data_IF_320401557950
#
_entry.id   IF_320401557950
#
_cell.length_a   1.000
_cell.length_b   1.000
_cell.length_c   1.000
_cell.angle_alpha   90.00
_cell.angle_beta   90.00
_cell.angle_gamma   90.00
#
_symmetry.space_group_name_H-M   'P 1'
#
loop_
_entity.id
_entity.type
_entity.pdbx_description
1 polymer ?
#
# COMPACT_ATOMS: atom_id res chain seq x y z
N UNK A 1 11.46 -8.11 -12.43
CA UNK A 1 12.34 -7.51 -14.38
C UNK A 1 12.80 -6.07 -14.19
N UNK A 2 12.28 -5.23 -13.36
CA UNK A 2 13.11 -3.87 -13.81
C UNK A 2 13.99 -3.65 -12.56
N UNK A 3 14.00 -4.50 -11.45
CA UNK A 3 15.09 -4.52 -10.57
C UNK A 3 16.22 -5.56 -11.07
N UNK A 4 16.14 -6.37 -11.89
CA UNK A 4 17.23 -7.36 -12.21
C UNK A 4 17.73 -6.28 -13.67
N UNK A 5 17.25 -5.86 -14.43
CA UNK A 5 17.78 -4.90 -15.69
C UNK A 5 18.90 -3.88 -14.41
N UNK A 6 18.32 -3.38 -13.72
CA UNK A 6 19.20 -2.16 -12.82
C UNK A 6 20.15 -2.94 -12.66
N UNK A 7 20.19 -3.83 -12.14
CA UNK A 7 21.26 -5.47 -11.16
C UNK A 7 22.51 -5.65 -12.51
N UNK A 8 21.34 -5.77 -13.59
CA UNK A 8 22.51 -6.54 -13.91
C UNK A 8 23.08 -4.87 -14.87
N UNK A 9 22.52 -4.17 -15.85
CA UNK A 9 23.26 -3.10 -16.12
C UNK A 9 24.30 -2.32 -15.20
N UNK A 10 24.40 -2.54 -13.83
CA UNK A 10 25.10 -2.26 -12.75
C UNK A 10 26.23 -2.97 -13.04
N UNK A 11 26.14 -4.13 -12.86
CA UNK A 11 26.82 -5.29 -13.38
C UNK A 11 27.79 -5.20 -14.44
N UNK A 12 27.03 -4.88 -15.23
CA UNK A 12 27.76 -4.73 -17.13
C UNK A 12 29.08 -3.60 -17.26
N UNK A 13 28.21 -2.19 -16.55
CA UNK A 13 29.01 -1.29 -16.92
C UNK A 13 29.80 -0.80 -15.66
N UNK A 14 29.43 -1.13 -14.64
CA UNK A 14 30.24 -0.38 -13.40
C UNK A 14 30.94 -1.41 -12.55
N UNK A 15 30.74 -3.02 -12.57
CA UNK A 15 32.22 -3.59 -12.15
C UNK A 15 33.28 -4.26 -13.10
N UNK A 16 33.11 -3.58 -14.26
CA UNK A 16 34.13 -3.97 -15.34
C UNK A 16 35.22 -2.89 -14.96
N UNK A 17 34.76 -1.54 -15.00
CA UNK A 17 35.08 -0.44 -15.13
C UNK A 17 35.69 0.07 -13.32
N UNK A 18 35.25 -0.55 -12.59
CA UNK A 18 35.97 -0.24 -10.79
C UNK A 18 37.12 -1.71 -10.85
N UNK A 19 36.80 -3.03 -11.38
CA UNK A 19 37.79 -3.57 -11.22
C UNK A 19 39.20 -3.34 -12.38
N UNK A 20 39.19 -2.59 -13.67
CA UNK A 20 39.86 -2.05 -14.31
C UNK A 20 40.91 -1.29 -13.54
N UNK A 21 39.92 -0.17 -12.37
CA UNK A 21 40.54 1.19 -11.61
C UNK A 21 41.28 0.46 -10.30
N UNK A 22 40.60 -0.81 -10.08
CA UNK A 22 41.41 -1.19 -9.01
C UNK A 22 42.81 -2.10 -9.38
N UNK A 23 43.01 -2.42 -10.52
CA UNK A 23 44.02 -3.27 -11.60
C UNK A 23 45.36 -2.25 -11.22
N UNK A 24 44.61 -1.12 -12.14
CA UNK A 24 45.58 0.36 -12.34
C UNK A 24 46.03 0.67 -11.38
N UNK A 25 45.23 0.62 -10.14
CA UNK A 25 45.33 1.65 -8.96
C UNK A 25 45.37 3.25 -9.53
N UNK A 26 44.22 3.24 -10.73
CA UNK A 26 44.37 4.79 -11.08
C UNK A 26 43.32 4.49 -12.09
N UNK A 27 42.88 5.80 -12.47
CA UNK A 27 41.73 5.97 -13.60
C UNK A 27 42.24 6.27 -14.56
N UNK A 28 42.44 5.44 -15.43
CA UNK A 28 43.10 5.70 -16.89
C UNK A 28 41.81 5.94 -18.43
N UNK A 29 40.60 6.04 -17.85
CA UNK A 29 39.55 5.44 -18.97
C UNK A 29 39.10 6.66 -19.19
N UNK A 30 40.00 7.68 -18.88
CA UNK A 30 39.42 9.44 -19.61
C UNK A 30 38.28 10.11 -18.75
N UNK A 31 38.44 11.32 -19.47
CA UNK A 31 37.68 11.84 -18.45
C UNK A 31 36.06 11.46 -18.63
N UNK A 32 35.47 11.11 -19.92
CA UNK A 32 34.25 11.41 -20.28
C UNK A 32 33.82 10.13 -19.87
N UNK A 33 34.03 8.95 -19.51
CA UNK A 33 33.91 7.69 -18.98
C UNK A 33 34.04 7.98 -17.32
N UNK A 34 34.99 8.73 -16.49
CA UNK A 34 34.96 9.44 -15.49
C UNK A 34 33.59 10.16 -14.94
N UNK A 35 32.72 10.41 -15.81
CA UNK A 35 31.35 11.38 -15.58
C UNK A 35 30.39 10.12 -15.86
N UNK A 36 30.86 9.25 -16.61
CA UNK A 36 29.52 8.19 -17.09
C UNK A 36 29.52 7.34 -15.68
N UNK A 37 30.83 6.87 -15.54
CA UNK A 37 30.69 5.88 -14.66
C UNK A 37 29.98 6.65 -12.84
N UNK A 38 30.77 7.15 -11.81
CA UNK A 38 29.49 7.79 -11.55
C UNK A 38 28.00 8.22 -11.20
N UNK A 39 27.36 8.56 -12.48
CA UNK A 39 26.35 9.01 -13.13
C UNK A 39 25.26 7.30 -13.08
N UNK A 40 26.21 6.11 -13.83
CA UNK A 40 25.43 5.05 -13.90
C UNK A 40 25.84 4.38 -12.22
N UNK A 41 26.31 4.27 -11.69
CA UNK A 41 26.64 3.60 -10.27
C UNK A 41 25.23 4.37 -9.11
N UNK A 42 25.57 5.82 -9.32
CA UNK A 42 24.32 6.08 -8.66
C UNK A 42 23.11 6.30 -9.23
N UNK A 43 22.90 6.25 -10.19
CA UNK A 43 21.28 6.58 -10.92
C UNK A 43 21.07 4.95 -11.02
N UNK A 44 21.19 3.86 -10.92
CA UNK A 44 20.99 2.56 -10.69
C UNK A 44 20.84 2.24 -9.61
N UNK A 45 21.36 2.59 -8.26
CA UNK A 45 21.12 2.28 -6.80
C UNK A 45 20.21 2.87 -6.81
N UNK A 46 19.76 4.23 -7.33
CA UNK A 46 18.49 5.08 -6.66
C UNK A 46 17.18 4.35 -7.54
N UNK A 47 17.36 3.86 -8.78
CA UNK A 47 16.41 3.01 -9.53
C UNK A 47 16.05 1.68 -8.75
N UNK A 48 17.22 1.21 -8.39
CA UNK A 48 16.56 -0.17 -7.53
C UNK A 48 15.99 0.08 -5.92
N UNK A 49 16.44 1.30 -5.39
CA UNK A 49 15.88 1.13 -3.58
C UNK A 49 14.44 1.85 -4.70
N UNK A 50 14.22 2.65 -5.43
CA UNK A 50 12.87 3.49 -5.64
C UNK A 50 11.89 2.23 -6.20
N UNK A 51 12.40 1.59 -7.07
CA UNK A 51 11.68 0.26 -7.71
C UNK A 51 11.50 -0.78 -6.09
N UNK A 52 11.99 -0.83 -5.21
CA UNK A 52 11.84 -1.91 -3.80
C UNK A 52 10.42 -0.85 -3.27
N UNK A 53 10.99 0.34 -3.12
CA UNK A 53 9.53 0.93 -2.50
C UNK A 53 8.60 0.99 -3.30
N UNK A 54 8.36 0.91 -4.80
CA UNK A 54 7.17 1.06 -5.56
C UNK A 54 6.72 -0.54 -5.40
N UNK A 55 7.49 -1.81 -5.25
CA UNK A 55 7.09 -2.90 -4.96
C UNK A 55 6.51 -2.97 -3.34
N UNK A 56 7.10 -2.31 -2.49
CA UNK A 56 7.06 -2.48 -0.98
C UNK A 56 5.54 -1.18 -0.93
N UNK A 57 5.06 -0.43 -1.53
CA UNK A 57 3.74 0.24 -1.70
C UNK A 57 2.78 -0.59 -2.10
N UNK A 58 3.25 -0.84 -3.40
CA UNK A 58 2.34 -1.97 -4.03
C UNK A 58 1.56 -2.84 -3.35
N UNK A 59 2.36 -3.73 -2.56
CA UNK A 59 1.79 -4.64 -1.61
C UNK A 59 1.27 -4.08 -0.40
N UNK A 60 1.34 -3.06 -0.02
CA UNK A 60 0.85 -2.12 1.04
C UNK A 60 -0.79 -1.44 0.72
N UNK A 61 -0.47 -1.51 -0.28
CA UNK A 61 -2.16 -0.75 -1.08
C UNK A 61 -2.71 -2.08 -1.25
N UNK A 62 -2.21 -3.07 -1.71
CA UNK A 62 -3.13 -4.53 -1.85
C UNK A 62 -3.63 -4.97 -0.52
N UNK A 63 -2.60 -5.28 0.20
CA UNK A 63 -3.13 -5.65 1.28
C UNK A 63 -4.28 -4.37 2.11
N UNK A 64 -3.85 -3.31 2.68
CA UNK A 64 -4.58 -2.60 3.42
C UNK A 64 -6.06 -2.06 2.75
N UNK A 65 -5.85 -1.51 1.42
CA UNK A 65 -6.95 -1.27 0.71
C UNK A 65 -7.16 -2.13 -0.44
N UNK A 66 -7.81 -3.34 -0.58
CA UNK A 66 -8.40 -4.33 -1.45
C UNK A 66 -8.90 -3.60 -2.73
N UNK A 67 -10.18 -2.27 -2.36
CA UNK A 67 -11.20 -1.96 -3.11
C UNK A 67 -10.22 -0.96 -4.12
N UNK A 68 -9.28 -0.41 -3.59
CA UNK A 68 -8.68 0.70 -4.39
C UNK A 68 -7.56 0.44 -5.40
N UNK A 69 -6.92 -0.38 -4.67
CA UNK A 69 -6.11 -1.73 -5.80
C UNK A 69 -6.10 -1.63 -7.30
N UNK A 70 -7.39 -2.33 -7.63
CA UNK A 70 -7.63 -2.75 -9.05
C UNK A 70 -8.11 -1.37 -9.92
N UNK A 71 -8.31 -0.37 -8.96
CA UNK A 71 -8.34 1.00 -9.61
C UNK A 71 -6.91 1.92 -9.71
N UNK A 72 -6.31 1.72 -8.94
CA UNK A 72 -5.03 2.48 -8.92
C UNK A 72 -3.62 1.66 -10.22
N UNK A 73 -3.56 0.23 -9.93
CA UNK A 73 -2.45 -0.87 -10.48
C UNK A 73 -3.06 -1.16 -11.94
N UNK A 74 -3.32 -0.30 -12.87
CA UNK A 74 -3.63 -0.90 -13.91
C UNK A 74 -2.39 -0.82 -14.56
N UNK A 75 -2.28 -1.68 -15.90
CA UNK A 75 -0.85 -1.78 -16.48
C UNK A 75 -0.19 -0.83 -17.12
N UNK A 76 -0.87 -0.01 -17.65
CA UNK A 76 -0.53 1.72 -17.93
C UNK A 76 -0.07 2.40 -16.46
N UNK A 77 -0.73 2.31 -16.04
CA UNK A 77 -0.10 3.40 -14.63
C UNK A 77 1.26 2.59 -13.79
N UNK A 78 1.41 0.67 -13.82
CA UNK A 78 2.66 0.43 -13.97
C UNK A 78 3.93 0.48 -14.37
N UNK A 79 3.88 0.76 -16.13
CA UNK A 79 4.77 1.24 -16.74
C UNK A 79 4.92 2.94 -16.57
N UNK A 80 4.06 3.76 -16.35
CA UNK A 80 4.50 4.74 -15.72
C UNK A 80 5.36 4.85 -14.39
N UNK A 81 5.21 4.15 -13.48
CA UNK A 81 6.06 4.47 -12.19
C UNK A 81 7.06 3.37 -12.55
N UNK A 82 7.44 2.70 -13.50
CA UNK A 82 8.41 2.04 -13.84
C UNK A 82 9.64 3.00 -14.78
N UNK A 83 9.04 4.06 -15.31
CA UNK A 83 9.44 4.94 -15.94
C UNK A 83 9.64 6.16 -15.44
N UNK A 84 8.78 6.72 -14.03
CA UNK A 84 9.10 7.57 -13.49
C UNK A 84 10.51 7.49 -12.49
N UNK A 85 10.58 6.08 -12.11
CA UNK A 85 11.88 5.49 -11.62
C UNK A 85 12.77 5.77 -11.68
N UNK A 86 13.47 6.04 -13.25
CA UNK A 86 14.61 5.88 -14.14
C UNK A 86 14.82 7.19 -14.44
N UNK A 87 13.16 7.63 -14.97
CA UNK A 87 13.31 9.21 -15.25
C UNK A 87 13.77 10.14 -14.29
N UNK A 88 13.13 10.09 -12.34
CA UNK A 88 13.80 10.99 -11.36
C UNK A 88 14.84 10.20 -11.00
N UNK A 89 15.11 9.24 -11.35
CA UNK A 89 17.02 8.69 -10.93
C UNK A 89 18.27 9.61 -11.35
N UNK A 90 17.97 9.66 -12.53
CA UNK A 90 18.81 10.00 -13.79
C UNK A 90 18.75 11.32 -13.97
N UNK A 91 17.48 11.74 -13.76
CA UNK A 91 17.17 13.50 -13.45
C UNK A 91 17.84 14.20 -12.36
N UNK A 92 17.89 13.50 -11.32
CA UNK A 92 18.35 13.82 -10.02
C UNK A 92 19.62 14.68 -10.13
N UNK A 93 20.44 13.34 -11.19
CA UNK A 93 22.20 13.75 -11.48
C UNK A 93 22.01 14.83 -12.72
N UNK A 94 20.87 15.04 -13.53
CA UNK A 94 21.78 15.83 -14.13
C UNK A 94 22.52 17.47 -14.19
N UNK A 95 21.60 17.82 -12.75
CA UNK A 95 22.45 18.93 -12.40
C UNK A 95 23.78 18.77 -12.07
N UNK A 96 23.74 17.94 -11.52
CA UNK A 96 25.40 17.33 -11.36
C UNK A 96 26.17 17.38 -12.64
N UNK A 97 25.59 16.75 -13.38
CA UNK A 97 26.32 16.30 -14.78
C UNK A 97 26.50 17.97 -15.89
N UNK A 98 25.95 18.90 -15.22
CA UNK A 98 25.73 20.40 -16.15
C UNK A 98 26.40 21.04 -15.64
N UNK A 99 27.44 20.56 -14.02
CA UNK A 99 28.01 20.75 -13.72
C UNK A 99 27.28 22.47 -12.44
N UNK A 100 26.05 22.73 -12.72
CA UNK A 100 25.57 23.54 -11.97
C UNK A 100 25.22 23.70 -10.26
N UNK A 101 25.61 22.45 -9.71
CA UNK A 101 25.45 21.92 -8.51
C UNK A 101 26.05 20.39 -8.25
N UNK A 102 27.64 20.91 -7.83
CA UNK A 102 28.35 19.80 -7.63
C UNK A 102 29.27 18.87 -9.22
N UNK A 103 30.34 18.27 -9.30
CA UNK A 103 30.60 18.01 -10.29
C UNK A 103 31.08 16.33 -10.59
N UNK A 104 31.39 15.66 -11.64
CA UNK A 104 31.45 14.64 -11.45
C UNK A 104 33.17 14.39 -11.71
N UNK A 105 33.94 13.67 -10.75
CA UNK A 105 35.36 14.20 -11.40
C UNK A 105 36.28 12.52 -10.46
N UNK A 106 37.53 12.66 -10.58
CA UNK A 106 38.15 11.56 -9.62
C UNK A 106 37.97 12.06 -8.04
N UNK A 107 37.44 11.04 -7.23
CA UNK A 107 38.17 11.15 -5.81
C UNK A 107 39.52 10.63 -5.76
N UNK A 108 40.27 11.60 -5.19
CA UNK A 108 41.71 11.09 -4.86
C UNK A 108 41.76 9.93 -3.65
N UNK A 109 40.85 10.52 -2.92
CA UNK A 109 40.66 9.85 -1.50
C UNK A 109 40.19 8.03 -1.55
N UNK A 110 39.65 7.93 -3.14
CA UNK A 110 39.11 6.92 -3.46
C UNK A 110 39.63 6.04 -4.70
N UNK A 111 40.95 7.21 -5.35
CA UNK A 111 40.82 6.08 -6.24
C UNK A 111 40.19 6.12 -7.25
N UNK A 112 38.79 6.53 -7.22
CA UNK A 112 38.19 6.36 -8.62
C UNK A 112 36.70 7.57 -8.44
N UNK A 113 36.23 7.55 -9.80
CA UNK A 113 35.38 8.96 -9.91
C UNK A 113 34.20 8.84 -9.12
N UNK A 114 34.08 10.14 -8.24
CA UNK A 114 32.55 10.09 -7.69
C UNK A 114 31.81 11.63 -7.58
N UNK A 115 30.95 11.59 -6.90
CA UNK A 115 30.27 13.18 -6.98
C UNK A 115 31.61 13.88 -5.90
N UNK A 116 31.85 14.99 -6.67
CA UNK A 116 32.54 16.16 -5.90
C UNK A 116 31.59 17.45 -5.11
N UNK A 117 32.29 18.03 -4.50
CA UNK A 117 32.09 19.62 -4.11
C UNK A 117 31.88 20.55 -5.53
N UNK A 118 31.58 21.74 -5.58
CA UNK A 118 31.15 22.64 -6.58
C UNK A 118 32.49 23.78 -5.70
N UNK A 119 32.50 24.64 -6.69
CA UNK A 119 33.95 26.07 -6.40
C UNK A 119 32.88 26.47 -5.19
N UNK A 120 31.74 26.73 -4.58
CA UNK A 120 31.00 27.06 -4.17
C UNK A 120 31.29 26.33 -2.45
N UNK A 121 31.78 25.18 -2.65
CA UNK A 121 32.21 24.20 -1.46
C UNK A 121 30.27 23.42 -1.41
N UNK A 122 29.54 23.36 -2.38
CA UNK A 122 28.36 22.75 -2.05
C UNK A 122 28.58 21.62 -2.92
N UNK A 123 28.19 20.25 -2.36
CA UNK A 123 28.16 19.24 -2.78
C UNK A 123 26.50 18.56 -2.83
N UNK A 124 25.95 17.76 -3.90
CA UNK A 124 24.49 17.70 -4.04
C UNK A 124 24.58 15.92 -3.04
N UNK A 125 25.96 15.57 -3.08
CA UNK A 125 25.93 14.29 -2.53
C UNK A 125 25.01 14.10 -1.08
N UNK A 126 25.04 15.08 -0.14
CA UNK A 126 23.80 15.06 0.79
C UNK A 126 22.42 14.66 0.83
N UNK A 127 22.63 15.74 0.14
CA UNK A 127 20.58 16.19 -0.57
C UNK A 127 20.48 14.59 -1.26
N UNK A 128 21.30 14.57 -2.35
CA UNK A 128 21.14 13.02 -3.33
C UNK A 128 20.87 12.03 -1.84
N UNK A 129 22.02 11.41 -1.26
CA UNK A 129 21.69 10.49 0.04
C UNK A 129 20.70 10.72 0.67
N UNK A 130 19.89 12.12 1.37
CA UNK A 130 18.79 11.76 2.02
C UNK A 130 17.68 11.78 1.32
N UNK A 131 17.58 12.11 0.03
CA UNK A 131 16.82 12.05 -0.82
C UNK A 131 16.04 10.90 -1.51
N UNK A 132 17.39 10.24 -1.77
CA UNK A 132 17.09 9.37 -3.03
C UNK A 132 17.61 7.82 -1.97
N UNK A 133 18.03 7.97 -0.86
CA UNK A 133 18.53 6.96 0.03
C UNK A 133 17.27 7.09 1.12
N UNK A 134 17.95 8.04 2.10
CA UNK A 134 17.29 7.58 3.78
C UNK A 134 15.77 8.13 3.22
N UNK A 135 15.33 8.94 2.61
CA UNK A 135 13.58 8.73 2.63
C UNK A 135 12.55 7.63 1.95
N UNK A 136 13.45 7.41 1.37
CA UNK A 136 12.96 5.63 0.67
C UNK A 136 13.21 4.53 1.39
N UNK A 137 14.20 4.35 2.22
CA UNK A 137 14.81 3.30 2.93
C UNK A 137 13.39 3.72 4.47
N UNK A 138 13.11 4.89 4.92
CA UNK A 138 12.33 5.04 5.85
C UNK A 138 10.64 4.78 5.34
N UNK A 139 10.62 4.96 4.14
CA UNK A 139 8.99 4.86 3.72
C UNK A 139 9.28 3.56 3.94
N UNK A 140 10.20 2.57 3.17
CA UNK A 140 10.07 1.11 2.97
C UNK A 140 10.16 0.38 4.14
N UNK A 141 10.65 0.76 5.54
CA UNK A 141 10.27 0.28 6.74
C UNK A 141 8.86 0.77 7.61
N UNK A 142 8.43 1.77 7.53
CA UNK A 142 7.06 1.81 7.45
C UNK A 142 6.35 1.41 7.01
N UNK A 143 6.16 1.37 5.40
CA UNK A 143 5.53 0.43 4.87
C UNK A 143 5.39 -0.95 5.65
N UNK A 144 6.45 -2.01 5.69
CA UNK A 144 6.81 -2.86 6.02
C UNK A 144 6.03 -3.27 7.53
N UNK A 145 5.97 -2.03 8.12
CA UNK A 145 5.95 -1.90 9.96
C UNK A 145 4.30 -2.16 9.55
N UNK A 146 3.92 -1.56 8.88
CA UNK A 146 2.09 -1.56 8.66
C UNK A 146 1.95 -2.91 8.55
N UNK A 147 2.58 -3.48 7.29
CA UNK A 147 2.00 -4.56 6.37
C UNK A 147 1.82 -5.70 7.70
N UNK A 148 2.58 -6.11 8.50
CA UNK A 148 3.15 -6.65 9.62
C UNK A 148 2.34 -6.16 10.91
N UNK A 149 1.78 -5.32 10.85
CA UNK A 149 0.96 -5.27 11.88
C UNK A 149 -0.68 -5.79 12.11
N UNK A 150 -1.07 -5.00 10.11
CA UNK A 150 -2.33 -5.54 9.28
C UNK A 150 -2.30 -7.08 9.42
N UNK A 151 -1.36 -7.51 9.40
CA UNK A 151 -0.83 -9.17 8.78
C UNK A 151 -1.21 -9.66 10.41
N UNK A 152 -0.21 -9.42 11.44
CA UNK A 152 -0.32 -9.92 12.88
C UNK A 152 -2.31 -9.67 13.65
N UNK A 153 -2.57 -8.36 13.13
CA UNK A 153 -3.87 -8.28 13.86
C UNK A 153 -4.79 -9.24 13.79
N UNK A 154 -5.09 -9.34 12.08
CA UNK A 154 -5.91 -10.09 10.77
C UNK A 154 -5.53 -11.76 11.58
N UNK A 155 -4.27 -12.25 11.87
CA UNK A 155 -4.11 -13.49 12.75
C UNK A 155 -4.60 -13.83 13.88
N UNK A 156 -3.94 -12.44 14.57
CA UNK A 156 -4.52 -12.33 16.31
C UNK A 156 -6.66 -12.83 16.39
N UNK A 157 -7.17 -11.70 15.23
CA UNK A 157 -8.46 -11.89 15.34
C UNK A 157 -9.22 -13.19 14.38
N UNK A 158 -8.46 -13.97 13.83
CA UNK A 158 -8.56 -15.37 13.41
C UNK A 158 -8.76 -16.34 14.65
N UNK A 159 -7.61 -16.22 15.64
CA UNK A 159 -7.44 -17.12 17.07
C UNK A 159 -8.19 -16.90 18.47
N UNK A 160 -8.82 -15.60 17.77
CA UNK A 160 -9.70 -14.99 19.27
C UNK A 160 -11.17 -16.27 18.78
N UNK A 161 -11.22 -17.15 20.46
CA UNK A 161 -12.10 -18.03 20.68
C UNK A 161 -13.91 -17.02 20.18
N UNK A 162 -14.41 -17.92 19.51
CA UNK A 162 -15.67 -17.79 19.00
C UNK A 162 -16.30 -17.29 20.49
N UNK A 163 -16.55 -16.03 20.57
CA UNK A 163 -17.68 -15.84 22.20
C UNK A 163 -19.17 -15.83 21.69
N UNK A 164 -19.53 -16.78 21.55
CA UNK A 164 -20.93 -17.55 21.26
C UNK A 164 -21.79 -16.29 21.75
N UNK A 165 -22.20 -15.82 20.67
CA UNK A 165 -23.81 -15.08 20.72
C UNK A 165 -24.83 -15.73 21.13
N UNK A 166 -25.42 -15.60 22.35
CA UNK A 166 -25.98 -15.97 22.56
C UNK A 166 -27.14 -16.55 22.10
N UNK A 167 -27.45 -17.41 21.47
CA UNK A 167 -29.16 -17.71 20.64
C UNK A 167 -30.20 -17.08 21.44
N UNK A 168 -30.82 -15.55 20.64
CA UNK A 168 -31.75 -15.50 21.47
C UNK A 168 -32.99 -16.77 21.60
N UNK A 169 -33.03 -16.52 23.07
CA UNK A 169 -34.19 -18.03 23.62
C UNK A 169 -35.51 -17.65 23.01
N UNK A 170 -35.43 -18.73 22.25
CA UNK A 170 -37.42 -19.18 21.80
C UNK A 170 -37.62 -19.26 23.31
N UNK A 171 -38.57 -18.41 23.64
CA UNK A 171 -39.73 -18.67 25.20
C UNK A 171 -41.03 -18.89 24.56
N UNK A 172 -41.08 -20.29 24.48
CA UNK A 172 -41.80 -20.74 24.09
C UNK A 172 -43.30 -20.46 24.95
N UNK A 173 -44.28 -20.57 24.70
CA UNK A 173 -46.04 -19.91 24.89
C UNK A 173 -46.36 -20.77 26.40
N UNK A 174 -46.72 -19.92 26.93
CA UNK A 174 -47.20 -20.58 27.56
C UNK A 174 -48.78 -18.93 28.37
N UNK A 175 -49.64 -19.78 27.51
CA UNK A 175 -51.17 -19.51 27.35
C UNK A 175 -51.84 -19.52 29.62
N UNK A 176 -52.32 -18.00 29.75
CA UNK A 176 -53.25 -18.52 30.83
C UNK A 176 -53.61 -17.44 31.42
N UNK A 177 -54.70 -17.19 30.99
CA UNK A 177 -55.69 -16.22 31.99
C UNK A 177 -55.63 -15.08 32.65
N UNK A 178 -56.74 -14.39 32.65
CA UNK A 178 -57.31 -12.91 33.09
C UNK A 178 -57.64 -13.49 34.43
N UNK A 179 -57.14 -12.74 35.48
CA UNK A 179 -58.53 -11.88 36.32
C UNK A 179 -57.77 -11.12 37.52
N UNK A 180 -58.09 -9.89 37.92
CA UNK A 180 -58.69 -9.10 39.24
C UNK A 180 -57.45 -8.91 40.56
N UNK A 181 -57.41 -7.50 39.97
CA UNK A 181 -58.07 -6.74 41.26
C UNK A 181 -56.90 -6.33 42.63
N UNK A 182 -57.05 -5.31 43.10
CA UNK A 182 -56.47 -4.32 44.39
C UNK A 182 -55.31 -4.24 44.50
N UNK A 183 -55.34 -2.64 44.97
CA UNK A 183 -54.46 -1.43 45.92
C UNK A 183 -53.33 -2.38 46.89
N UNK A 184 -52.56 -1.59 46.94
CA UNK A 184 -51.96 -1.21 48.34
C UNK A 184 -50.62 -0.72 48.14
N UNK A 185 -50.07 0.90 48.11
CA UNK A 185 -49.04 1.62 48.77
C UNK A 185 -49.50 2.19 50.31
N UNK A 186 -48.78 2.21 51.24
CA UNK A 186 -47.85 3.24 51.27
C UNK A 186 -46.47 3.14 51.75
N UNK A 187 -45.89 4.46 51.10
CA UNK A 187 -44.54 4.89 52.12
C UNK A 187 -44.65 5.26 53.46
N UNK A 188 -43.59 5.77 54.65
CA UNK A 188 -42.66 7.06 54.19
C UNK A 188 -40.95 6.70 54.34
N UNK A 189 -40.50 7.75 53.50
CA UNK A 189 -39.30 8.63 54.14
C UNK A 189 -38.31 8.48 54.52
N UNK A 190 -37.68 9.59 54.07
CA UNK A 190 -36.39 9.69 54.64
C UNK A 190 -34.84 9.15 54.78
N UNK A 191 -33.43 9.72 54.32
CA UNK A 191 -33.38 11.04 53.74
C UNK A 191 -31.83 11.22 53.11
N UNK A 192 -31.54 11.82 52.73
CA UNK A 192 -29.46 12.86 52.55
C UNK A 192 -28.61 12.01 51.63
N UNK A 193 -28.99 12.12 50.42
CA UNK A 193 -27.83 12.17 49.62
C UNK A 193 -26.28 13.41 49.99
N UNK A 194 -25.30 12.66 49.06
CA UNK A 194 -24.77 13.33 48.70
C UNK A 194 -22.97 12.60 47.99
N UNK A 195 -23.02 12.77 46.67
CA UNK A 195 -22.14 12.74 45.67
C UNK A 195 -20.62 12.49 45.71
N UNK A 196 -20.09 12.32 44.47
CA UNK A 196 -19.71 12.77 43.61
C UNK A 196 -19.28 11.69 41.87
N UNK A 197 -19.67 12.65 41.03
CA UNK A 197 -20.27 11.90 39.52
C UNK A 197 -19.11 12.34 38.47
N UNK A 198 -18.95 11.36 37.43
CA UNK A 198 -18.36 11.42 35.87
C UNK A 198 -19.23 10.42 35.04
N UNK A 199 -19.16 11.16 33.81
CA UNK A 199 -20.74 11.32 33.05
C UNK A 199 -21.43 10.29 32.01
N UNK A 200 -22.52 10.26 31.76
CA UNK A 200 -22.80 9.33 31.02
C UNK A 200 -23.14 9.62 29.31
N UNK A 201 -22.77 8.47 28.49
CA UNK A 201 -23.01 8.81 27.01
C UNK A 201 -24.39 9.65 25.94
N UNK A 202 -24.27 10.39 25.13
CA UNK A 202 -25.50 10.81 24.25
C UNK A 202 -25.65 9.69 23.64
N UNK A 203 -26.94 9.52 23.40
CA UNK A 203 -27.20 8.64 22.09
C UNK A 203 -27.95 9.27 21.39
N UNK A 204 -27.48 9.87 20.23
CA UNK A 204 -27.87 10.47 19.05
C UNK A 204 -28.78 9.40 18.35
N UNK A 205 -30.28 9.77 18.27
CA UNK A 205 -31.48 9.72 17.18
C UNK A 205 -30.59 9.71 15.50
N UNK A 206 -30.92 8.65 14.75
CA UNK A 206 -31.17 8.49 13.39
C UNK A 206 -31.66 9.62 13.43
N UNK A 207 -31.43 10.30 11.75
CA UNK A 207 -32.96 11.22 10.98
C UNK A 207 -33.33 10.55 10.23
N UNK A 208 -34.46 10.68 9.62
CA UNK A 208 -35.42 10.63 8.70
C UNK A 208 -35.03 10.14 7.39
N UNK A 209 -35.54 9.51 6.52
CA UNK A 209 -35.00 8.84 5.44
C UNK A 209 -36.28 10.33 4.71
N UNK A 210 -35.55 11.00 3.29
CA UNK A 210 -36.55 11.54 2.90
C UNK A 210 -37.19 11.04 1.41
N UNK A 211 -38.67 11.37 1.88
CA UNK A 211 -39.32 10.98 0.43
C UNK A 211 -38.77 11.59 -0.77
N UNK A 212 -39.07 10.31 -1.87
CA UNK A 212 -38.77 11.00 -3.43
C UNK A 212 -39.86 10.42 -4.01
N UNK A 213 -41.21 11.64 -4.63
CA UNK A 213 -41.97 10.79 -5.01
C UNK A 213 -42.09 10.71 -6.80
N UNK A 214 -43.53 9.66 -7.08
CA UNK A 214 -43.24 8.70 -8.07
C UNK A 214 -43.39 9.96 -9.35
N UNK A 215 -42.55 9.45 -10.38
CA UNK A 215 -42.78 9.60 -11.65
C UNK A 215 -43.84 9.21 -12.44
N UNK A 216 -44.56 9.28 -12.89
CA UNK A 216 -45.64 8.35 -13.73
C UNK A 216 -45.22 7.86 -14.98
N UNK A 217 -45.44 6.75 -16.06
CA UNK A 217 -44.86 6.04 -17.45
C UNK A 217 -45.99 7.38 -18.22
N UNK A 218 -45.85 7.12 -19.68
CA UNK A 218 -46.38 7.96 -20.34
C UNK A 218 -47.51 7.16 -21.17
N UNK A 219 -48.56 7.96 -21.42
CA UNK A 219 -49.66 7.34 -22.11
C UNK A 219 -50.52 8.41 -23.58
N UNK A 220 -50.45 8.51 -24.73
CA UNK A 220 -50.54 9.41 -25.77
C UNK A 220 -52.19 9.27 -25.20
N UNK A 221 -53.17 10.63 -25.78
CA UNK A 221 -53.06 11.05 -27.31
C UNK A 221 -54.22 12.22 -27.08
N UNK A 222 -53.64 13.63 -27.80
CA UNK A 222 -54.83 14.73 -28.00
C UNK A 222 -55.70 15.52 -27.81
N UNK A 223 -55.57 16.55 -28.33
CA UNK A 223 -56.82 17.78 -28.63
C UNK A 223 -57.54 18.37 -27.32
N UNK A 224 -56.71 19.67 -26.89
CA UNK A 224 -58.04 21.23 -27.43
C UNK A 224 -58.60 21.33 -26.32
N UNK A 225 -58.68 22.57 -25.85
CA UNK A 225 -59.92 23.49 -25.27
C UNK A 225 -60.27 23.97 -24.04
N UNK A 226 -59.64 25.41 -23.66
CA UNK A 226 -60.69 26.40 -22.79
C UNK A 226 -60.86 26.22 -21.28
N UNK A 227 -60.65 27.42 -20.60
CA UNK A 227 -61.52 27.61 -19.35
C UNK A 227 -62.24 27.13 -18.38
N UNK A 228 -61.72 27.89 -17.50
CA UNK A 228 -63.03 28.09 -16.16
C UNK A 228 -63.78 27.56 -15.41
N UNK A 229 -63.42 27.44 -13.72
CA UNK A 229 -63.99 27.79 -12.50
C UNK A 229 -64.64 26.75 -11.55
N UNK A 230 -64.42 26.45 -10.60
CA UNK A 230 -65.70 26.53 -9.37
C UNK A 230 -66.12 24.73 -8.83
N UNK A 231 -65.95 24.61 -7.59
CA UNK A 231 -67.04 24.24 -6.93
C UNK A 231 -67.69 22.58 -6.61
N UNK A 232 -67.37 22.25 -5.51
CA UNK A 232 -68.33 21.68 -4.71
C UNK A 232 -68.41 20.38 -4.89
N UNK A 233 -68.51 18.85 -3.88
CA UNK A 233 -69.19 18.13 -3.01
C UNK A 233 -70.32 17.28 -3.66
N UNK A 234 -70.43 16.17 -4.11
CA UNK A 234 -71.30 14.91 -3.92
C UNK A 234 -70.99 13.48 -3.95
N UNK A 235 -71.64 13.13 -3.10
CA UNK A 235 -71.14 11.57 -2.58
C UNK A 235 -72.69 10.81 -3.50
N UNK A 236 -72.06 9.82 -4.04
CA UNK A 236 -72.86 8.50 -4.09
C UNK A 236 -72.29 7.18 -4.23
N UNK A 237 -72.39 6.07 -3.93
CA UNK A 237 -72.67 4.54 -4.57
C UNK A 237 -72.25 3.76 -5.20
N UNK A 238 -71.39 2.78 -5.17
CA UNK A 238 -71.87 1.38 -5.17
C UNK A 238 -71.02 0.45 -6.52
N UNK A 239 -70.43 -0.72 -5.58
CA UNK A 239 -70.19 -2.03 -6.64
C UNK A 239 -68.79 -2.02 -7.40
N UNK A 240 -67.73 -2.91 -6.91
CA UNK A 240 -66.70 -3.68 -8.56
C UNK A 240 -66.29 -4.84 -7.86
N UNK A 241 -66.68 -5.93 -8.02
CA UNK A 241 -65.96 -7.63 -8.03
C UNK A 241 -65.03 -7.56 -7.90
N UNK A 242 -64.44 -9.33 -7.61
CA UNK A 242 -63.13 -9.72 -6.92
C UNK A 242 -62.11 -9.47 -8.01
N UNK A 243 -60.48 -9.04 -7.38
CA UNK A 243 -59.70 -8.83 -8.26
C UNK A 243 -58.90 -10.23 -8.60
N UNK A 244 -58.31 -10.36 -9.63
CA UNK A 244 -57.62 -11.23 -10.60
C UNK A 244 -56.22 -11.57 -9.65
N UNK A 245 -55.79 -12.72 -9.70
CA UNK A 245 -54.45 -12.92 -9.50
C UNK A 245 -53.29 -12.34 -9.73
N UNK A 246 -52.69 -11.60 -8.68
CA UNK A 246 -51.51 -10.98 -9.11
C UNK A 246 -50.04 -12.51 -9.61
N UNK A 247 -49.60 -11.63 -11.20
CA UNK A 247 -49.19 -12.50 -11.95
C UNK A 247 -47.72 -12.80 -10.62
N UNK A 248 -47.28 -14.33 -11.34
CA UNK A 248 -46.21 -15.03 -10.55
C UNK A 248 -45.13 -14.37 -10.90
N UNK A 249 -44.75 -13.31 -11.77
CA UNK A 249 -43.34 -12.84 -12.07
C UNK A 249 -43.00 -12.16 -10.93
N UNK A 250 -44.06 -11.11 -10.06
CA UNK A 250 -44.03 -10.13 -9.05
C UNK A 250 -43.69 -10.85 -7.72
N UNK A 251 -44.15 -12.10 -7.03
CA UNK A 251 -43.68 -12.63 -6.40
C UNK A 251 -42.40 -13.47 -6.12
N UNK A 252 -42.00 -13.49 -7.66
CA UNK A 252 -40.72 -14.06 -7.50
C UNK A 252 -39.40 -13.14 -7.28
N UNK A 253 -40.12 -12.09 -7.90
CA UNK A 253 -38.93 -10.71 -7.57
C UNK A 253 -38.94 -10.29 -6.62
N UNK A 254 -39.90 -10.16 -5.85
CA UNK A 254 -39.78 -9.99 -4.39
C UNK A 254 -39.34 -10.97 -3.78
N UNK A 255 -39.34 -12.46 -3.72
CA UNK A 255 -38.88 -13.42 -3.42
C UNK A 255 -37.14 -13.19 -3.44
N UNK A 256 -36.66 -12.73 -4.61
CA UNK A 256 -35.61 -12.47 -4.71
C UNK A 256 -34.69 -11.61 -4.21
N UNK A 257 -35.16 -10.37 -4.24
CA UNK A 257 -34.91 -8.81 -3.22
C UNK A 257 -35.13 -9.10 -1.86
N UNK A 258 -35.59 -9.92 -1.23
CA UNK A 258 -36.00 -10.38 -0.25
C UNK A 258 -34.60 -11.41 0.47
N UNK A 259 -34.59 -12.50 -0.65
CA UNK A 259 -33.49 -13.54 -0.53
C UNK A 259 -31.46 -12.53 -0.47
N UNK A 260 -32.07 -11.67 -1.57
CA UNK A 260 -30.69 -10.49 -1.43
C UNK A 260 -30.09 -9.83 -0.51
N UNK A 261 -31.92 -9.19 -0.33
CA UNK A 261 -31.92 -8.86 1.65
C UNK A 261 -31.45 -9.21 3.03
N UNK A 262 -31.56 -10.91 2.81
CA UNK A 262 -31.19 -11.60 3.48
C UNK A 262 -29.16 -12.04 3.11
N UNK A 263 -29.27 -11.97 2.24
CA UNK A 263 -27.57 -12.35 2.14
C UNK A 263 -26.94 -10.99 2.76
N UNK A 264 -26.45 -11.07 4.19
CA UNK A 264 -25.70 -10.48 4.73
C UNK A 264 -24.27 -10.20 3.63
N UNK A 265 -23.71 -9.30 4.08
CA UNK A 265 -22.36 -8.88 2.72
C UNK A 265 -21.11 -9.97 3.35
N UNK A 266 -21.17 -11.17 3.22
CA UNK A 266 -19.96 -11.41 3.32
C UNK A 266 -18.84 -11.32 3.83
N UNK A 267 -18.37 -11.42 5.50
CA UNK A 267 -17.44 -10.60 5.88
C UNK A 267 -16.34 -10.64 5.17
N UNK A 268 -15.94 -9.25 5.05
CA UNK A 268 -14.50 -8.73 4.46
C UNK A 268 -13.35 -9.82 4.70
N UNK A 269 -13.22 -10.16 3.93
CA UNK A 269 -11.94 -11.64 3.62
C UNK A 269 -10.56 -11.07 4.81
N UNK A 270 -10.57 -11.55 5.57
CA UNK A 270 -8.98 -11.04 6.18
C UNK A 270 -8.06 -11.19 5.09
N UNK A 271 -7.25 -9.94 5.74
CA UNK A 271 -5.87 -9.67 4.60
C UNK A 271 -4.65 -10.80 5.17
N UNK A 272 -4.65 -11.97 3.97
CA UNK A 272 -3.83 -12.87 4.43
C UNK A 272 -3.14 -12.48 3.44
N UNK A 273 -1.79 -12.72 2.95
CA UNK A 273 -0.38 -12.85 2.69
C UNK A 273 -0.93 -14.24 2.05
N UNK A 274 -0.05 -14.24 0.63
CA UNK A 274 -0.26 -15.46 -0.02
C UNK A 274 1.40 -15.75 0.67
N UNK A 275 1.31 -17.32 0.60
CA UNK A 275 3.19 -17.45 0.69
C UNK A 275 3.95 -17.14 -0.24
N UNK A 276 3.82 -16.50 -1.61
CA UNK A 276 4.15 -16.26 -2.15
C UNK A 276 5.07 -14.73 -2.05
N UNK A 277 3.54 -14.02 -1.62
CA UNK A 277 3.73 -12.86 -1.28
C UNK A 277 4.84 -12.37 -0.34
N UNK A 278 4.66 -14.00 0.96
CA UNK A 278 5.39 -13.43 2.27
C UNK A 278 6.86 -13.65 1.83
N UNK A 279 7.39 -14.76 0.56
CA UNK A 279 8.80 -15.06 0.28
C UNK A 279 8.86 -13.72 -0.52
N UNK A 280 8.02 -13.20 -1.59
CA UNK A 280 8.49 -11.62 -1.58
C UNK A 280 9.12 -11.16 -1.09
N UNK A 281 8.32 -10.37 -0.01
CA UNK A 281 8.33 -9.59 0.99
C UNK A 281 9.47 -9.64 1.46
N UNK A 282 9.95 -11.11 1.84
CA UNK A 282 11.17 -11.37 2.97
C UNK A 282 12.65 -11.42 1.89
N UNK A 283 12.23 -11.26 1.09
CA UNK A 283 13.27 -11.50 -0.12
C UNK A 283 13.58 -9.76 -0.42
N UNK A 284 12.51 -8.97 -0.44
CA UNK A 284 12.36 -7.57 0.05
C UNK A 284 12.94 -7.08 1.12
N UNK A 285 13.23 -7.51 2.47
CA UNK A 285 13.62 -7.11 3.28
C UNK A 285 15.14 -7.72 3.31
N UNK A 286 15.50 -8.77 2.90
CA UNK A 286 17.13 -8.90 2.95
C UNK A 286 17.37 -7.55 1.67
N UNK A 287 17.07 -7.54 0.85
CA UNK A 287 17.56 -6.24 0.21
C UNK A 287 18.04 -5.18 0.68
N UNK A 288 16.97 -4.93 1.48
CA UNK A 288 16.57 -3.28 2.25
C UNK A 288 18.11 -3.54 3.14
N UNK A 289 17.97 -4.30 4.05
CA UNK A 289 19.34 -5.00 5.20
C UNK A 289 20.49 -5.02 4.23
N UNK A 290 20.64 -5.42 3.53
CA UNK A 290 21.61 -5.37 2.31
C UNK A 290 21.91 -3.85 2.08
N UNK A 291 21.03 -3.34 1.58
CA UNK A 291 21.57 -1.48 1.65
C UNK A 291 21.89 -1.06 2.43
N UNK A 292 21.28 -1.36 3.68
CA UNK A 292 21.62 -0.20 5.45
C UNK A 292 23.19 -0.58 5.59
N UNK A 293 23.71 -2.42 5.41
CA UNK A 293 24.91 -2.94 6.12
C UNK A 293 25.68 -2.14 4.93
N UNK A 294 25.79 -1.94 3.86
CA UNK A 294 26.85 -1.71 2.83
C UNK A 294 27.04 0.09 2.84
N UNK A 295 25.57 0.26 2.95
CA UNK A 295 25.53 2.01 2.68
C UNK A 295 25.64 3.32 3.89
N UNK A 296 25.24 2.37 4.93
CA UNK A 296 25.09 3.00 6.45
C UNK A 296 26.71 3.48 6.56
N UNK A 297 27.78 2.63 7.02
CA UNK A 297 28.93 2.51 7.50
C UNK A 297 29.80 3.86 6.75
N UNK A 298 29.43 4.29 5.11
CA UNK A 298 29.82 5.16 4.79
C UNK A 298 29.04 6.54 5.23
N UNK A 299 27.79 6.12 5.29
CA UNK A 299 26.98 7.39 5.50
C UNK A 299 27.52 7.93 7.12
N UNK A 300 27.55 7.10 8.11
CA UNK A 300 27.58 7.27 9.59
C UNK A 300 29.87 8.05 9.14
N UNK A 301 30.35 7.51 8.52
CA UNK A 301 31.52 8.22 8.75
C UNK A 301 31.66 9.53 7.61
N UNK A 302 31.04 9.88 7.17
CA UNK A 302 30.94 10.99 6.26
C UNK A 302 29.62 12.06 7.32
N UNK A 303 29.04 11.43 8.37
CA UNK A 303 28.10 12.37 8.84
C UNK A 303 28.90 12.71 10.12
N UNK A 304 29.25 12.45 10.37
CA UNK A 304 30.71 12.27 11.42
C UNK A 304 31.71 12.45 11.83
N UNK A 305 32.15 13.71 11.93
CA UNK A 305 33.77 14.63 11.36
C UNK A 305 34.35 13.09 12.09
N UNK A 306 34.36 12.94 13.23
CA UNK A 306 35.36 12.28 14.78
C UNK A 306 35.77 10.76 13.44
N UNK A 307 34.66 10.50 13.06
CA UNK A 307 35.20 9.39 12.12
C UNK A 307 35.82 9.20 11.02
N UNK A 308 35.90 10.64 10.78
CA UNK A 308 36.36 10.79 9.24
C UNK A 308 37.81 10.50 9.22
N UNK A 309 38.71 10.62 10.29
CA UNK A 309 39.93 10.32 11.05
C UNK A 309 40.00 9.23 11.17
N UNK A 310 39.79 8.74 10.70
CA UNK A 310 39.74 6.74 11.36
C UNK A 310 40.13 6.23 9.59
N UNK A 311 41.05 5.58 9.44
CA UNK A 311 41.41 5.16 7.97
C UNK A 311 40.54 3.78 7.68
N UNK A 312 40.41 2.96 8.71
CA UNK A 312 40.11 1.77 9.22
C UNK A 312 38.55 2.12 8.81
N UNK A 313 37.91 2.48 8.79
CA UNK A 313 36.23 2.67 9.24
C UNK A 313 35.83 3.00 7.58
N UNK A 314 36.71 4.25 6.90
CA UNK A 314 36.34 4.75 5.49
C UNK A 314 37.12 3.23 4.63
N UNK A 315 38.42 3.00 4.61
CA UNK A 315 38.37 1.53 4.05
C UNK A 315 37.47 0.84 4.13
N UNK A 316 36.81 -0.20 5.10
CA UNK A 316 35.48 -0.41 5.13
C UNK A 316 34.38 -0.33 4.39
N UNK A 317 33.97 1.10 4.85
CA UNK A 317 32.52 1.38 3.96
C UNK A 317 32.97 1.65 3.05
N UNK A 318 33.97 1.53 2.33
CA UNK A 318 34.39 1.58 0.40
C UNK A 318 34.15 0.23 -0.03
N UNK A 319 34.98 -0.45 0.75
CA UNK A 319 34.87 -2.23 0.84
C UNK A 319 33.70 -2.45 0.68
N UNK A 320 32.42 -2.19 1.59
CA UNK A 320 31.39 -2.67 1.49
C UNK A 320 30.40 -2.05 0.33
N UNK A 321 30.82 -0.84 0.09
CA UNK A 321 30.02 -0.27 -1.32
C UNK A 321 30.00 -1.19 -2.15
N UNK A 322 31.47 -1.65 -2.37
CA UNK A 322 31.86 -2.65 -3.58
C UNK A 322 31.60 -3.61 -3.72
N UNK A 323 31.15 -4.24 -1.90
CA UNK A 323 30.30 -5.48 -2.28
C UNK A 323 28.72 -5.84 -2.12
N UNK A 324 28.27 -4.43 -2.49
CA UNK A 324 26.87 -4.30 -3.03
C UNK A 324 26.62 -4.63 -4.18
N UNK A 325 27.32 -4.54 -4.97
CA UNK A 325 27.44 -4.71 -6.76
C UNK A 325 27.14 -6.54 -6.82
N UNK A 326 27.61 -7.58 -5.67
CA UNK A 326 27.25 -8.61 -5.78
C UNK A 326 26.66 -8.97 -4.58
N UNK A 327 25.51 -8.29 -4.03
CA UNK A 327 24.65 -9.17 -3.12
C UNK A 327 23.44 -9.15 -3.57
N UNK A 328 22.99 -8.39 -4.33
CA UNK A 328 21.35 -8.00 -5.07
C UNK A 328 21.41 -9.90 -5.45
N UNK A 329 22.35 -9.72 -6.83
CA UNK A 329 22.09 -11.29 -7.50
C UNK A 329 22.27 -12.25 -6.67
N UNK A 330 22.92 -12.18 -5.47
CA UNK A 330 23.30 -13.69 -4.42
C UNK A 330 21.95 -13.90 -3.68
N UNK A 331 21.51 -12.79 -3.53
CA UNK A 331 19.76 -12.38 -2.62
C UNK A 331 18.82 -13.16 -3.38
N UNK A 332 18.95 -12.71 -4.83
CA UNK A 332 18.12 -13.40 -5.46
C UNK A 332 18.05 -14.94 -5.14
N UNK A 333 19.59 -15.54 -5.88
CA UNK A 333 19.84 -16.71 -6.40
C UNK A 333 19.09 -17.81 -5.02
N UNK A 334 19.47 -17.16 -3.32
CA UNK A 334 19.35 -17.99 -2.28
C UNK A 334 18.17 -17.61 -1.89
N UNK A 335 17.19 -16.67 -2.17
CA UNK A 335 16.01 -16.42 -1.34
C UNK A 335 14.71 -16.92 -2.28
N UNK A 336 14.72 -17.22 -3.62
CA UNK A 336 13.83 -17.32 -4.89
C UNK A 336 14.46 -18.84 -5.30
N UNK A 337 13.02 -19.52 -4.79
CA UNK A 337 13.28 -21.32 -5.72
C UNK A 337 12.85 -21.11 -6.92
N UNK A 338 12.22 -20.34 -7.57
CA UNK A 338 11.46 -20.02 -9.37
C UNK A 338 13.09 -19.72 -10.02
N UNK A 339 13.71 -18.52 -9.53
CA UNK A 339 15.05 -18.15 -10.03
C UNK A 339 16.37 -19.64 -10.12
N UNK A 340 16.15 -20.68 -8.73
CA UNK A 340 17.27 -21.59 -8.46
C UNK A 340 16.66 -22.36 -9.54
N UNK A 341 15.03 -22.49 -10.25
CA UNK A 341 14.69 -23.67 -10.78
C UNK A 341 15.32 -23.13 -12.28
N UNK A 342 15.06 -21.97 -12.49
CA UNK A 342 15.61 -21.51 -14.16
C UNK A 342 16.96 -21.78 -14.20
N UNK A 343 17.90 -21.53 -12.81
CA UNK A 343 18.96 -21.46 -13.05
C UNK A 343 19.36 -23.00 -12.85
N UNK A 344 18.98 -24.16 -12.50
CA UNK A 344 18.98 -25.56 -12.69
C UNK A 344 18.92 -25.98 -14.51
N UNK A 345 17.61 -25.49 -14.87
CA UNK A 345 16.84 -25.37 -16.40
C UNK A 345 18.16 -25.35 -17.06
N UNK A 346 18.54 -24.24 -16.89
CA UNK A 346 19.80 -23.31 -17.79
C UNK A 346 20.64 -23.85 -17.87
N UNK A 347 21.40 -24.49 -16.67
CA UNK A 347 22.27 -25.37 -16.40
C UNK A 347 22.92 -27.04 -16.97
N UNK A 348 21.56 -27.48 -16.50
CA UNK A 348 21.30 -28.86 -17.27
C UNK A 348 21.07 -28.34 -19.01
N UNK A 349 20.51 -27.56 -18.99
CA UNK A 349 20.14 -27.20 -20.66
C UNK A 349 18.86 -28.07 -20.50
N UNK A 350 17.62 -28.59 -19.69
CA UNK A 350 16.95 -29.06 -19.59
C UNK A 350 15.63 -28.05 -20.39
N UNK A 351 15.71 -28.32 -22.33
CA UNK A 351 14.35 -28.27 -22.93
C UNK A 351 12.95 -28.13 -22.06
N UNK A 352 12.66 -27.06 -22.01
CA UNK A 352 10.77 -27.02 -21.73
C UNK A 352 10.59 -27.89 -22.59
N UNK A 353 10.04 -29.26 -22.39
CA UNK A 353 9.09 -29.69 -23.69
C UNK A 353 7.61 -29.04 -23.36
#
# INVERSE_FOLDING_TARGET
MNLSCSDLLFCCFNLPLAASTFWQRSWAHGRTLCRMFPLARYALVAVSLFTVLAITINRYVMISHPRLYPKLYKRQYLAIMVASTWAFSFGALIATWLEEWGRFGLDPSIGSCSILPDRNNRSPKEFLFVGAFMLPCLAIVICYARIFCIVREAARRSRAPDRVRPRPGLEDSAVGSASTALERSPGPENGYNNHIAAPPRKILLVPPTLHCPPTPAPERSSSSGVDTLDGHDDECALDAKPRTPLSGNTTKRLRQAAVALRRSPAPARSPRLTPKDRKLLKMIMAIMISFWVCYLPITVTKLFREFTSQPALNIAGYILIYLTTCINPIIYVVMSSEYRQAYKNLLMCRRRA
#
